data_IF_890540960964
#
_entry.id   IF_890540960964
#
_cell.length_a   1.000
_cell.length_b   1.000
_cell.length_c   1.000
_cell.angle_alpha   90.00
_cell.angle_beta   90.00
_cell.angle_gamma   90.00
#
_symmetry.space_group_name_H-M   'P 1'
#
loop_
_entity.id
_entity.type
_entity.pdbx_description
1 polymer ?
#
# COMPACT_ATOMS: atom_id res chain seq x y z
N UNK A 1 14.82 -29.16 -4.64
CA UNK A 1 13.83 -28.22 -4.83
C UNK A 1 13.58 -26.78 -3.82
N UNK A 2 13.22 -25.79 -4.52
CA UNK A 2 12.98 -24.49 -4.10
C UNK A 2 12.64 -24.52 -2.60
N UNK A 3 13.28 -23.98 -1.41
CA UNK A 3 12.41 -24.00 -0.32
C UNK A 3 11.46 -22.64 -0.37
N UNK A 4 10.33 -22.68 -0.06
CA UNK A 4 9.24 -21.54 0.28
C UNK A 4 10.09 -20.68 1.02
N UNK A 5 10.21 -19.04 0.46
CA UNK A 5 10.49 -18.18 1.30
C UNK A 5 9.61 -17.16 2.00
N UNK A 6 9.50 -17.37 3.43
CA UNK A 6 8.04 -16.80 4.07
C UNK A 6 8.75 -15.64 4.38
N UNK A 7 9.49 -15.13 3.82
CA UNK A 7 10.33 -13.37 4.43
C UNK A 7 10.06 -12.58 3.54
N UNK A 8 9.84 -12.78 2.09
CA UNK A 8 9.08 -12.26 1.10
C UNK A 8 8.14 -12.71 0.11
N UNK A 9 7.37 -11.60 -0.39
CA UNK A 9 6.50 -11.54 -1.72
C UNK A 9 6.16 -10.99 -2.60
N UNK A 10 5.60 -11.24 -3.32
CA UNK A 10 5.55 -10.18 -4.36
C UNK A 10 4.14 -11.01 -4.99
N UNK A 11 3.47 -8.98 -5.27
CA UNK A 11 2.41 -9.32 -5.96
C UNK A 11 1.84 -9.09 -7.12
N UNK A 12 1.52 -9.18 -8.28
CA UNK A 12 1.54 -8.76 -9.39
C UNK A 12 0.33 -7.94 -9.58
N UNK A 13 -0.42 -6.82 -10.15
CA UNK A 13 -1.68 -6.55 -10.72
C UNK A 13 -1.58 -6.22 -12.07
N UNK A 14 -2.56 -6.42 -13.11
CA UNK A 14 -2.46 -5.50 -13.94
C UNK A 14 -3.98 -4.62 -14.04
N UNK A 15 -3.51 -3.45 -14.36
CA UNK A 15 -4.61 -2.25 -14.43
C UNK A 15 -4.95 -1.68 -15.59
N UNK A 16 -6.01 -1.53 -15.86
CA UNK A 16 -6.38 -1.25 -16.98
C UNK A 16 -6.82 0.38 -16.88
N UNK A 17 -5.91 1.09 -16.82
CA UNK A 17 -5.84 2.67 -16.39
C UNK A 17 -4.42 2.88 -16.76
N UNK A 18 -4.22 4.41 -16.72
CA UNK A 18 -2.77 5.01 -16.85
C UNK A 18 -1.50 4.83 -15.66
N UNK A 19 -0.27 5.22 -15.97
CA UNK A 19 0.29 5.13 -14.73
C UNK A 19 0.37 5.89 -13.72
N UNK A 20 0.16 7.13 -14.31
CA UNK A 20 0.16 8.30 -13.79
C UNK A 20 -1.41 8.19 -12.67
N UNK A 21 -2.49 7.45 -12.74
CA UNK A 21 -3.86 7.50 -12.26
C UNK A 21 -3.22 6.39 -10.88
N UNK A 22 -2.27 5.18 -11.23
CA UNK A 22 -1.95 4.81 -10.63
C UNK A 22 -0.67 4.72 -9.75
N UNK A 23 -0.18 6.02 -9.91
CA UNK A 23 0.74 6.09 -9.18
C UNK A 23 -0.06 7.09 -8.59
N UNK A 24 -0.93 8.19 -8.56
CA UNK A 24 -1.74 9.06 -8.10
C UNK A 24 -2.03 8.26 -6.55
N UNK A 25 -2.87 7.08 -6.92
CA UNK A 25 -3.70 6.54 -6.10
C UNK A 25 -2.82 6.19 -5.38
N UNK A 26 -1.43 5.70 -4.92
CA UNK A 26 -0.52 5.36 -3.92
C UNK A 26 0.44 6.79 -3.23
N UNK A 27 0.71 7.64 -4.01
CA UNK A 27 1.18 8.70 -3.74
C UNK A 27 0.88 10.27 -3.12
N UNK A 28 -0.51 10.23 -2.96
CA UNK A 28 -1.52 11.46 -2.58
C UNK A 28 -2.05 10.66 -1.21
N UNK A 29 -2.10 11.77 -0.44
CA UNK A 29 -3.49 11.27 1.12
C UNK A 29 -4.88 10.48 0.42
N UNK A 30 -5.16 11.96 -0.17
CA UNK A 30 -6.75 11.22 -1.16
C UNK A 30 -6.66 10.31 -2.07
N UNK A 31 -5.45 10.02 -2.75
CA UNK A 31 -5.12 8.53 -3.29
C UNK A 31 -5.72 7.47 -2.44
N UNK A 32 -5.06 7.22 -1.32
CA UNK A 32 -4.61 6.44 -0.58
C UNK A 32 -6.06 5.86 0.14
N UNK A 33 -6.51 6.95 0.30
CA UNK A 33 -7.72 6.81 1.21
C UNK A 33 -9.11 6.18 0.04
N UNK A 34 -8.82 6.60 -1.02
CA UNK A 34 -9.77 6.46 -2.19
C UNK A 34 -10.02 4.34 -2.33
N UNK A 35 -9.34 3.71 -1.82
CA UNK A 35 -8.90 2.27 -2.23
C UNK A 35 -8.81 1.50 -1.28
N UNK A 36 -7.76 2.16 -0.22
CA UNK A 36 -7.11 1.64 0.88
C UNK A 36 -7.24 1.86 2.36
N UNK A 37 -7.11 2.77 2.83
CA UNK A 37 -7.01 3.68 3.98
C UNK A 37 -8.64 4.36 4.33
N UNK A 38 -8.90 4.43 5.84
CA UNK A 38 -10.18 5.39 6.03
C UNK A 38 -9.45 6.65 6.08
N UNK A 39 -8.29 7.10 6.47
CA UNK A 39 -7.43 8.11 6.61
C UNK A 39 -5.82 7.65 6.45
N UNK A 40 -5.14 8.56 5.77
CA UNK A 40 -3.56 8.31 5.11
C UNK A 40 -3.52 10.25 5.41
N UNK A 41 -2.66 10.19 6.60
CA UNK A 41 -1.79 11.65 6.87
C UNK A 41 -0.39 11.56 6.86
N UNK A 42 0.35 12.19 6.07
CA UNK A 42 1.53 12.33 5.69
C UNK A 42 1.99 13.23 6.29
N UNK A 43 3.48 13.91 6.67
CA UNK A 43 4.49 14.70 7.21
C UNK A 43 5.28 14.97 6.95
N UNK A 44 5.97 16.12 6.17
CA UNK A 44 6.95 16.77 5.66
C UNK A 44 8.12 16.11 6.77
N UNK A 45 9.47 16.15 6.28
CA UNK A 45 10.65 16.40 7.36
C UNK A 45 10.39 17.24 8.28
N UNK A 46 9.84 18.34 7.87
CA UNK A 46 9.68 19.36 8.98
C UNK A 46 8.59 19.50 9.77
N UNK A 47 7.26 18.39 9.41
CA UNK A 47 6.55 18.37 10.15
C UNK A 47 5.03 18.61 9.76
N UNK A 48 5.04 19.23 9.01
CA UNK A 48 3.99 19.70 8.51
C UNK A 48 2.83 19.05 7.96
N UNK A 49 1.72 19.14 7.94
CA UNK A 49 1.04 17.95 7.23
C UNK A 49 0.72 18.49 6.12
N UNK A 50 0.69 17.46 5.14
CA UNK A 50 0.59 17.29 3.56
C UNK A 50 -0.70 17.18 2.99
N UNK A 51 -1.59 18.38 2.28
CA UNK A 51 -2.81 17.96 1.56
C UNK A 51 -3.10 17.25 1.28
N UNK A 52 -4.66 16.91 0.96
CA UNK A 52 -5.65 15.45 0.31
C UNK A 52 -4.74 15.32 -0.65
N UNK A 53 -4.27 16.47 -1.54
CA UNK A 53 -3.83 16.09 -3.16
C UNK A 53 -2.34 16.36 -3.55
N UNK A 54 -1.59 16.68 -2.39
CA UNK A 54 -0.18 16.96 -2.40
C UNK A 54 0.60 15.58 -2.46
N UNK A 55 1.28 15.41 -3.39
CA UNK A 55 2.35 14.56 -3.70
C UNK A 55 3.27 14.11 -2.28
N UNK A 56 3.34 12.80 -1.62
CA UNK A 56 4.26 12.67 -1.07
C UNK A 56 5.83 12.26 -1.28
N UNK A 57 6.70 12.76 -0.41
CA UNK A 57 8.19 12.45 -0.68
C UNK A 57 9.03 11.61 -0.27
N UNK A 58 10.27 11.50 -0.46
CA UNK A 58 11.39 10.83 0.20
C UNK A 58 11.33 11.83 1.62
N UNK A 59 11.19 10.39 2.87
CA UNK A 59 11.57 10.84 4.13
C UNK A 59 10.47 11.69 4.97
N UNK A 60 9.43 11.90 4.42
CA UNK A 60 8.00 11.95 4.96
C UNK A 60 8.03 10.77 6.14
N UNK A 61 6.94 10.82 7.12
CA UNK A 61 6.47 10.38 7.79
C UNK A 61 4.60 10.25 7.98
N UNK A 62 4.47 8.77 8.33
CA UNK A 62 2.62 8.90 8.02
C UNK A 62 2.14 8.12 9.31
N UNK A 63 0.75 8.56 9.07
CA UNK A 63 -0.23 7.67 10.23
C UNK A 63 -0.97 7.95 9.41
N UNK A 64 -1.50 6.22 9.79
CA UNK A 64 -2.58 5.59 8.53
C UNK A 64 -3.57 5.24 9.54
N UNK A 65 -4.93 5.45 9.48
CA UNK A 65 -6.03 4.59 9.84
C UNK A 65 -6.75 3.66 9.25
N UNK A 66 -7.14 2.45 9.74
CA UNK A 66 -7.86 1.37 8.62
C UNK A 66 -9.31 1.07 8.68
N UNK A 67 -9.78 1.06 7.65
CA UNK A 67 -11.16 0.53 7.30
C UNK A 67 -11.67 0.01 8.22
N UNK A 68 -12.64 0.04 8.97
CA UNK A 68 -12.91 -1.17 9.65
C UNK A 68 -12.69 -1.26 11.31
N UNK A 69 -11.73 -0.67 11.68
CA UNK A 69 -11.13 -0.60 12.99
C UNK A 69 -10.96 0.77 13.25
N UNK A 70 -10.84 0.76 15.12
CA UNK A 70 -11.14 2.30 14.87
C UNK A 70 -9.36 2.74 15.46
N UNK A 71 -9.49 3.94 15.80
CA UNK A 71 -8.30 4.66 16.08
C UNK A 71 -7.02 4.01 16.72
N UNK A 72 -7.45 3.03 17.45
CA UNK A 72 -6.35 2.56 18.38
C UNK A 72 -5.49 1.68 17.59
N UNK A 73 -5.82 1.57 16.13
CA UNK A 73 -5.63 0.59 15.25
C UNK A 73 -4.59 1.21 14.23
N UNK A 74 -3.87 2.14 14.83
CA UNK A 74 -3.02 3.87 14.37
C UNK A 74 -1.44 2.68 14.01
N UNK A 75 -1.38 3.16 12.32
CA UNK A 75 -0.17 2.64 11.50
C UNK A 75 0.80 3.50 11.51
N UNK A 76 1.81 3.43 11.56
CA UNK A 76 3.03 4.96 11.57
C UNK A 76 4.06 4.16 10.80
N UNK A 77 4.64 4.76 10.01
CA UNK A 77 5.83 4.55 9.16
C UNK A 77 6.77 5.64 8.33
N UNK A 78 7.22 5.46 7.47
CA UNK A 78 8.30 6.27 6.73
C UNK A 78 8.43 5.88 5.76
N UNK A 79 8.33 7.21 4.42
CA UNK A 79 8.88 7.02 3.15
C UNK A 79 10.79 6.73 2.70
N UNK A 80 10.70 5.55 2.41
CA UNK A 80 12.43 5.16 2.48
C UNK A 80 12.76 5.71 0.62
N UNK A 81 11.92 5.77 0.44
CA UNK A 81 11.85 6.06 -1.42
C UNK A 81 10.98 6.35 -1.69
N UNK A 82 10.92 7.58 -2.62
CA UNK A 82 10.18 7.90 -3.53
C UNK A 82 10.22 9.09 -4.71
N UNK A 83 10.26 8.62 -5.94
CA UNK A 83 11.09 8.71 -7.13
C UNK A 83 9.93 9.82 -8.09
N UNK A 84 8.74 10.13 -7.14
CA UNK A 84 7.79 10.71 -8.21
C UNK A 84 7.39 10.58 -9.26
N UNK A 85 7.00 9.18 -9.88
CA UNK A 85 7.34 8.81 -11.23
C UNK A 85 6.34 7.26 -11.56
N UNK A 86 6.91 6.44 -10.78
CA UNK A 86 6.75 4.99 -10.70
C UNK A 86 7.27 4.34 -9.53
N UNK A 87 7.60 4.62 -8.76
CA UNK A 87 8.27 3.92 -7.88
C UNK A 87 7.98 4.26 -6.00
N UNK A 88 7.75 3.67 -5.48
CA UNK A 88 7.65 4.11 -3.81
C UNK A 88 8.16 2.75 -2.81
N UNK A 89 8.57 3.60 -1.97
CA UNK A 89 9.45 2.18 -1.11
C UNK A 89 9.40 2.76 0.40
N UNK A 90 8.33 1.55 1.37
CA UNK A 90 8.39 2.25 3.01
C UNK A 90 8.06 1.50 4.00
N UNK A 91 8.30 1.83 5.19
CA UNK A 91 8.15 0.95 5.86
C UNK A 91 7.13 0.38 6.86
N UNK A 92 6.53 -0.56 6.94
CA UNK A 92 5.52 -0.93 7.03
C UNK A 92 5.67 -2.25 8.43
N UNK A 93 4.14 -2.76 8.75
CA UNK A 93 4.15 -3.12 10.21
C UNK A 93 5.37 -4.39 10.30
N UNK A 94 5.52 -4.00 11.47
CA UNK A 94 6.32 -5.06 12.28
C UNK A 94 7.96 -4.75 11.73
N UNK A 95 8.14 -3.83 10.97
CA UNK A 95 9.77 -3.17 10.55
C UNK A 95 9.53 -3.77 9.41
N UNK A 96 8.78 -4.49 8.50
CA UNK A 96 8.58 -5.10 7.00
C UNK A 96 8.99 -3.58 6.24
N UNK A 97 9.43 -4.10 5.03
CA UNK A 97 9.61 -2.93 3.73
C UNK A 97 8.79 -3.45 2.77
N UNK A 98 7.48 -2.18 2.29
CA UNK A 98 7.13 -2.48 0.99
C UNK A 98 7.16 -1.89 0.30
N UNK A 99 7.63 -2.33 -1.08
CA UNK A 99 8.18 -1.00 -2.28
C UNK A 99 6.79 -1.25 -3.45
N UNK A 100 6.45 -0.52 -4.04
CA UNK A 100 5.94 -0.78 -5.50
C UNK A 100 6.13 0.04 -6.44
N UNK A 101 6.21 -0.67 -7.50
CA UNK A 101 6.67 -0.94 -8.86
C UNK A 101 5.34 -0.50 -9.92
N UNK A 102 5.64 0.53 -10.27
CA UNK A 102 4.61 0.52 -11.55
C UNK A 102 5.19 0.86 -13.30
N UNK A 103 4.87 0.14 -13.69
CA UNK A 103 5.22 0.16 -15.17
C UNK A 103 4.31 -0.05 -16.42
N UNK A 104 4.12 0.42 -17.70
CA UNK A 104 3.40 0.56 -19.01
C UNK A 104 3.79 -1.16 -19.62
N UNK A 105 2.78 -1.36 -19.81
CA UNK A 105 2.97 -2.94 -20.82
C UNK A 105 1.89 -3.13 -21.38
N UNK A 106 1.79 -3.52 -22.67
CA UNK A 106 0.55 -3.65 -23.77
C UNK A 106 -0.72 -3.37 -23.62
N UNK A 107 -0.88 -2.03 -23.30
CA UNK A 107 -1.60 -1.21 -23.31
C UNK A 107 -2.32 -0.74 -21.23
N UNK A 108 -1.69 -2.01 -21.04
CA UNK A 108 -1.93 -1.72 -19.30
C UNK A 108 -0.65 -1.59 -18.25
N UNK A 109 -1.40 -1.16 -17.28
CA UNK A 109 -0.64 -0.40 -16.50
C UNK A 109 -0.05 -1.61 -15.22
N UNK A 110 1.24 -2.20 -15.10
CA UNK A 110 1.23 -3.02 -14.57
C UNK A 110 1.73 -2.86 -13.28
N UNK A 111 1.17 -3.16 -11.83
CA UNK A 111 1.89 -3.08 -10.71
C UNK A 111 2.66 -4.13 -10.07
N UNK A 112 3.85 -3.92 -8.94
CA UNK A 112 4.06 -4.96 -8.51
C UNK A 112 4.38 -4.67 -7.30
N UNK A 113 3.83 -5.26 -6.34
CA UNK A 113 4.29 -4.95 -4.73
C UNK A 113 4.78 -6.39 -3.60
N UNK A 114 5.97 -5.22 -3.50
CA UNK A 114 7.27 -6.58 -2.88
C UNK A 114 6.98 -6.29 -1.39
N UNK A 115 6.86 -7.03 -0.25
CA UNK A 115 6.51 -7.03 1.25
C UNK A 115 7.88 -7.53 1.16
N UNK A 116 8.88 -7.52 2.35
CA UNK A 116 10.67 -7.85 2.80
C UNK A 116 10.74 -7.75 4.12
N UNK A 117 11.36 -8.31 4.68
CA UNK A 117 12.04 -8.55 5.66
C UNK A 117 10.63 -8.35 6.96
N UNK A 118 10.21 -9.55 6.75
CA UNK A 118 9.35 -10.50 7.11
C UNK A 118 9.48 -11.27 8.33
N UNK A 119 9.48 -11.55 9.36
CA UNK A 119 9.84 -12.52 10.73
C UNK A 119 9.01 -13.72 10.05
N UNK A 120 9.79 -14.55 9.79
CA UNK A 120 9.17 -15.69 10.39
C UNK A 120 8.33 -16.36 11.34
N UNK A 121 7.28 -16.98 11.10
CA UNK A 121 6.63 -17.58 12.40
C UNK A 121 5.38 -19.10 12.51
N UNK A 122 6.14 -20.17 12.58
CA UNK A 122 5.24 -21.16 12.51
C UNK A 122 3.87 -21.02 13.00
N UNK A 123 3.78 -20.17 13.30
CA UNK A 123 1.81 -20.15 13.75
C UNK A 123 0.89 -19.33 12.60
N UNK A 124 -0.06 -19.99 11.90
CA UNK A 124 -0.58 -19.92 10.65
C UNK A 124 -1.62 -18.55 11.24
N UNK A 125 -2.15 -18.47 12.50
CA UNK A 125 -3.29 -17.52 12.74
C UNK A 125 -2.33 -16.28 13.61
N UNK A 126 -0.82 -16.19 13.34
CA UNK A 126 -0.03 -14.93 13.42
C UNK A 126 1.23 -14.64 12.78
N UNK A 127 0.88 -15.36 11.61
CA UNK A 127 1.98 -15.51 10.67
C UNK A 127 2.06 -14.57 9.59
N UNK A 128 2.78 -13.15 9.81
CA UNK A 128 2.36 -12.33 8.88
C UNK A 128 2.87 -12.19 7.34
N UNK A 129 3.51 -13.08 6.84
CA UNK A 129 3.44 -13.13 5.61
C UNK A 129 2.44 -13.68 5.06
N UNK A 130 1.56 -15.09 5.78
CA UNK A 130 -0.18 -15.08 5.14
C UNK A 130 -1.16 -13.83 5.48
N UNK A 131 -0.79 -13.24 7.11
CA UNK A 131 -1.83 -12.05 6.80
C UNK A 131 -1.72 -10.61 5.90
N UNK A 132 -0.68 -10.45 5.32
CA UNK A 132 -0.07 -9.25 4.84
C UNK A 132 -0.43 -9.55 3.57
N UNK A 133 -0.12 -10.81 2.99
CA UNK A 133 -0.34 -11.45 1.69
C UNK A 133 -1.52 -11.56 1.08
N UNK A 134 -2.67 -11.93 2.57
CA UNK A 134 -4.06 -12.12 2.28
C UNK A 134 -4.93 -10.63 2.22
N UNK A 135 -4.28 -9.17 2.86
CA UNK A 135 -4.74 -8.58 3.16
C UNK A 135 -4.34 -7.94 1.46
N UNK A 136 -3.28 -7.92 1.18
CA UNK A 136 -2.70 -6.94 0.03
C UNK A 136 -3.47 -7.56 -1.31
N UNK A 137 -3.49 -8.80 -1.34
CA UNK A 137 -4.26 -9.28 -2.43
C UNK A 137 -6.01 -9.09 -2.28
N UNK A 138 -6.50 -8.86 -1.41
CA UNK A 138 -7.66 -7.94 -1.21
C UNK A 138 -7.71 -6.44 -1.82
N UNK A 139 -6.74 -5.96 -0.94
CA UNK A 139 -6.64 -4.24 -1.42
C UNK A 139 -6.19 -4.05 -2.81
N UNK A 140 -5.48 -4.77 -3.37
CA UNK A 140 -5.38 -4.70 -4.82
C UNK A 140 -6.43 -4.73 -5.50
N UNK A 141 -7.16 -5.49 -5.50
CA UNK A 141 -8.51 -6.23 -5.94
C UNK A 141 -9.13 -4.72 -5.78
N UNK A 142 -9.22 -3.95 -4.57
CA UNK A 142 -10.12 -2.75 -4.68
C UNK A 142 -9.62 -1.62 -5.39
N UNK A 143 -8.29 -1.69 -5.35
CA UNK A 143 -7.92 -0.79 -6.46
C UNK A 143 -8.08 -1.02 -7.71
N UNK A 144 -7.99 -1.88 -8.12
CA UNK A 144 -8.08 -2.27 -9.83
C UNK A 144 -9.83 -1.97 -10.05
N UNK A 145 -10.74 -2.32 -9.16
CA UNK A 145 -11.99 -1.84 -9.10
C UNK A 145 -12.35 -0.23 -8.88
N UNK A 146 -11.52 0.10 -8.07
CA UNK A 146 -11.77 1.77 -8.12
C UNK A 146 -11.18 2.56 -9.50
N UNK A 147 -10.03 2.13 -9.62
CA UNK A 147 -9.90 2.40 -10.51
C UNK A 147 -10.22 2.39 -12.51
N UNK A 148 -10.56 1.03 -12.27
CA UNK A 148 -11.21 0.66 -13.78
C UNK A 148 -12.94 0.69 -13.50
N UNK A 149 -13.25 1.70 -12.72
CA UNK A 149 -15.06 2.51 -12.28
C UNK A 149 -15.93 1.36 -11.85
N UNK A 150 -15.46 0.39 -10.74
CA UNK A 150 -15.70 -0.48 -9.95
C UNK A 150 -16.53 0.26 -8.95
N UNK A 151 -16.88 -0.75 -8.01
CA UNK A 151 -17.49 -0.16 -6.56
C UNK A 151 -16.14 -0.24 -5.76
N UNK A 152 -16.36 0.31 -4.62
CA UNK A 152 -15.55 0.34 -3.14
C UNK A 152 -16.09 -1.08 -2.72
N UNK A 153 -14.71 -2.04 -2.45
CA UNK A 153 -14.79 -3.54 -2.45
C UNK A 153 -14.81 -3.55 -0.71
N UNK A 154 -14.25 -1.86 -0.17
CA UNK A 154 -13.71 -2.25 1.73
C UNK A 154 -15.18 -2.65 2.06
N UNK A 155 -15.18 -3.02 3.45
CA UNK A 155 -16.19 -3.28 4.68
C UNK A 155 -15.95 -2.22 5.65
N UNK A 156 -17.58 -1.78 5.74
CA UNK A 156 -17.07 -0.78 6.79
C UNK A 156 -18.80 -1.21 7.87
N UNK A 157 -18.29 -2.79 8.18
CA UNK A 157 -19.81 -3.14 8.78
C UNK A 157 -19.31 -2.99 10.28
N UNK A 158 -18.44 -2.42 10.63
CA UNK A 158 -17.19 -2.72 11.92
C UNK A 158 -17.05 -0.90 12.63
N UNK A 159 -17.53 -0.35 11.73
CA UNK A 159 -17.41 1.02 11.91
C UNK A 159 -18.50 1.71 12.40
#
# INVERSE_FOLDING_TARGET
MAENNWTKFTITADLDTDAHSVYTAWATPAGLESWFLRKADFYTITGRLRQPEEFILKEDTYEWLWYGFDDNALQKGVMLEVNSIDFLKFTFTDDTIVSISIKSANGLTILELTQENIKEDPNPNSNLFVQCQTGWTFYLANLKSILEGGIDLRNNAWM
#
